data_IF_056729706996
#
_entry.id   IF_056729706996
#
_cell.length_a   1.000
_cell.length_b   1.000
_cell.length_c   1.000
_cell.angle_alpha   90.00
_cell.angle_beta   90.00
_cell.angle_gamma   90.00
#
_symmetry.space_group_name_H-M   'P 1'
#
loop_
_entity.id
_entity.type
_entity.pdbx_description
1 polymer ?
#
# COMPACT_ATOMS: atom_id res chain seq x y z
N UNK A 1 24.38 -16.91 38.90
CA UNK A 1 23.54 -15.96 39.13
C UNK A 1 23.40 -14.78 37.79
N UNK A 2 22.55 -14.80 37.03
CA UNK A 2 21.51 -13.92 36.68
C UNK A 2 22.20 -12.73 36.65
N UNK A 3 21.45 -11.76 35.71
CA UNK A 3 20.73 -12.08 34.70
C UNK A 3 21.13 -10.93 33.75
N UNK A 4 20.67 -10.82 31.99
CA UNK A 4 19.46 -10.20 31.74
C UNK A 4 19.02 -8.96 31.59
N UNK A 5 19.35 -8.14 30.54
CA UNK A 5 18.93 -7.22 29.76
C UNK A 5 19.12 -6.81 28.56
N UNK A 6 18.51 -7.69 27.40
CA UNK A 6 17.23 -7.32 26.89
C UNK A 6 16.78 -5.76 26.85
N UNK A 7 17.40 -4.77 25.45
CA UNK A 7 15.72 -4.46 24.83
C UNK A 7 16.04 -4.43 23.23
N UNK A 8 15.41 -5.55 23.18
CA UNK A 8 14.42 -4.97 21.96
C UNK A 8 13.60 -3.49 21.27
N UNK A 9 14.52 -2.96 20.40
CA UNK A 9 13.94 -1.61 20.00
C UNK A 9 13.42 -2.29 18.56
N UNK A 10 12.25 -2.50 19.12
CA UNK A 10 10.57 -2.89 18.56
C UNK A 10 10.71 -1.98 17.23
N UNK A 11 10.19 -2.61 16.19
CA UNK A 11 9.66 -1.73 14.78
C UNK A 11 8.96 -0.36 15.21
N UNK A 12 9.24 1.16 15.44
CA UNK A 12 8.67 1.81 15.06
C UNK A 12 10.71 2.98 14.55
N UNK A 13 9.49 2.77 13.11
CA UNK A 13 10.23 3.99 12.37
C UNK A 13 9.78 5.27 12.60
N UNK A 14 9.99 5.92 13.73
CA UNK A 14 9.95 7.30 13.67
C UNK A 14 9.87 8.05 12.53
N UNK A 15 8.37 8.97 12.14
CA UNK A 15 8.84 9.33 10.80
C UNK A 15 10.08 10.82 11.10
N UNK A 16 9.65 10.91 12.36
CA UNK A 16 11.38 12.47 12.28
C UNK A 16 12.87 11.84 11.81
N UNK A 17 12.94 10.07 11.79
CA UNK A 17 14.25 9.96 11.46
C UNK A 17 14.65 10.06 10.03
N UNK A 18 13.36 10.19 9.26
CA UNK A 18 13.55 9.47 7.92
C UNK A 18 14.17 10.50 6.90
N UNK A 19 14.53 12.02 6.98
CA UNK A 19 15.39 13.00 7.08
C UNK A 19 16.89 12.25 6.97
N UNK A 20 17.66 11.36 7.39
CA UNK A 20 18.67 11.44 7.06
C UNK A 20 19.16 9.87 5.69
N UNK A 21 18.19 9.20 5.12
CA UNK A 21 18.60 8.54 4.16
C UNK A 21 17.78 8.18 3.07
N UNK A 22 17.50 8.66 1.38
CA UNK A 22 16.60 8.28 0.61
C UNK A 22 17.29 6.66 0.55
N UNK A 23 18.33 5.90 1.00
CA UNK A 23 18.62 4.51 0.97
C UNK A 23 17.89 3.43 1.85
N UNK A 24 17.50 4.40 2.89
CA UNK A 24 16.50 3.88 3.87
C UNK A 24 15.20 3.88 3.13
N UNK A 25 14.77 4.85 2.81
CA UNK A 25 13.38 4.67 1.34
C UNK A 25 13.43 3.62 0.88
N UNK A 26 14.59 3.77 0.01
CA UNK A 26 14.86 2.14 -0.78
C UNK A 26 15.19 1.22 0.03
N UNK A 27 15.82 0.74 1.19
CA UNK A 27 15.68 -0.24 1.67
C UNK A 27 14.48 -0.90 2.40
N UNK A 28 13.26 0.19 2.67
CA UNK A 28 12.25 -0.24 3.27
C UNK A 28 11.28 -0.15 1.93
N UNK A 29 11.22 0.09 1.08
CA UNK A 29 10.20 0.28 -0.40
C UNK A 29 11.37 -1.35 -0.85
N UNK A 30 12.17 -2.16 -0.53
CA UNK A 30 12.93 -3.43 -0.93
C UNK A 30 11.65 -4.54 -0.21
N UNK A 31 11.97 -3.79 1.39
CA UNK A 31 11.40 -4.74 2.42
C UNK A 31 10.07 -5.10 1.92
N UNK A 32 9.26 -3.96 1.51
CA UNK A 32 7.74 -4.22 1.10
C UNK A 32 7.88 -5.61 0.03
N UNK A 33 8.10 -4.90 -1.01
CA UNK A 33 8.43 -6.26 -2.11
C UNK A 33 8.72 -7.12 -1.52
N UNK A 34 9.88 -7.13 -0.81
CA UNK A 34 9.98 -8.99 -0.28
C UNK A 34 9.04 -9.45 0.36
N UNK A 35 8.12 -8.77 1.67
CA UNK A 35 7.13 -9.02 2.00
C UNK A 35 5.78 -9.34 1.32
N UNK A 36 5.47 -8.70 0.31
CA UNK A 36 4.66 -8.97 -0.97
C UNK A 36 4.94 -10.25 -1.01
N UNK A 37 6.26 -10.70 -2.11
CA UNK A 37 6.47 -11.57 -2.81
C UNK A 37 6.63 -13.23 -1.34
N UNK A 38 6.34 -12.68 -0.27
CA UNK A 38 6.62 -13.59 1.11
C UNK A 38 5.03 -14.14 0.74
N UNK A 39 4.39 -13.22 0.96
CA UNK A 39 2.69 -13.56 0.81
C UNK A 39 2.39 -12.76 2.37
N UNK A 40 3.02 -11.57 2.46
CA UNK A 40 2.64 -10.94 4.16
C UNK A 40 2.31 -9.40 3.77
N UNK A 41 0.87 -9.41 3.56
CA UNK A 41 0.58 -8.31 2.40
C UNK A 41 0.29 -7.33 3.03
N UNK A 42 -0.33 -7.88 4.31
CA UNK A 42 -0.96 -6.57 4.97
C UNK A 42 0.06 -6.04 5.73
N UNK A 43 1.26 -6.43 6.21
CA UNK A 43 2.39 -6.06 6.81
C UNK A 43 3.01 -4.73 5.94
N UNK A 44 3.29 -4.92 4.72
CA UNK A 44 3.68 -4.63 3.70
C UNK A 44 2.62 -3.60 2.96
N UNK A 45 1.94 -3.27 2.99
CA UNK A 45 0.89 -2.31 2.79
C UNK A 45 0.97 -1.44 3.98
N UNK A 46 1.07 -1.91 5.02
CA UNK A 46 1.53 -1.01 6.43
C UNK A 46 2.73 -0.28 6.12
N UNK A 47 3.65 -1.24 6.29
CA UNK A 47 4.96 0.11 5.75
C UNK A 47 5.08 0.87 4.37
N UNK A 48 4.61 0.14 3.67
CA UNK A 48 4.22 1.44 2.16
C UNK A 48 3.27 2.33 2.04
N UNK A 49 2.89 2.31 3.72
CA UNK A 49 1.59 3.51 3.36
C UNK A 49 2.36 4.48 4.38
N UNK A 50 3.38 4.03 5.13
CA UNK A 50 3.87 5.07 6.27
C UNK A 50 5.24 5.55 5.61
N UNK A 51 5.91 4.63 4.81
CA UNK A 51 7.06 5.50 4.02
C UNK A 51 6.16 6.05 3.29
N UNK A 52 5.46 5.59 1.91
CA UNK A 52 4.83 7.02 1.25
C UNK A 52 4.30 8.33 1.99
N UNK A 53 4.01 7.91 3.08
CA UNK A 53 3.54 9.27 3.72
C UNK A 53 4.27 10.07 4.25
N UNK A 54 5.56 9.55 4.66
CA UNK A 54 6.96 10.29 4.87
C UNK A 54 7.59 10.59 3.83
N UNK A 55 7.39 10.43 2.69
CA UNK A 55 8.23 10.44 1.24
C UNK A 55 7.19 12.00 1.13
N UNK A 56 5.86 11.76 1.22
CA UNK A 56 5.20 13.03 1.41
C UNK A 56 5.33 14.40 1.74
N UNK A 57 5.30 13.74 2.82
CA UNK A 57 5.27 14.97 3.95
C UNK A 57 6.94 15.46 4.07
N UNK A 58 8.08 14.69 3.48
CA UNK A 58 9.32 15.71 3.53
C UNK A 58 9.73 16.00 2.55
N UNK A 59 8.94 15.64 0.69
CA UNK A 59 8.79 15.90 -0.81
C UNK A 59 9.76 16.99 -0.54
N UNK A 60 9.51 18.32 0.03
CA UNK A 60 10.40 19.65 0.07
C UNK A 60 11.72 19.59 0.65
N UNK A 61 11.54 19.14 1.92
CA UNK A 61 12.97 18.41 2.37
C UNK A 61 14.02 17.50 1.48
N UNK A 62 13.59 16.59 0.78
CA UNK A 62 14.03 15.76 0.14
C UNK A 62 14.67 16.33 -1.50
N UNK A 63 14.00 17.54 -1.61
CA UNK A 63 14.21 18.04 -2.82
C UNK A 63 13.29 17.37 -3.88
N UNK A 64 12.46 16.53 -3.91
CA UNK A 64 11.37 15.94 -4.61
C UNK A 64 10.26 17.39 -5.21
N UNK A 65 10.15 17.76 -4.35
CA UNK A 65 9.35 19.53 -5.01
C UNK A 65 10.08 20.49 -5.21
N UNK A 66 11.39 20.30 -5.49
CA UNK A 66 12.31 21.35 -5.83
C UNK A 66 13.02 21.46 -7.16
N UNK A 67 12.58 22.26 -8.09
CA UNK A 67 12.90 22.74 -9.36
C UNK A 67 14.36 23.28 -9.25
N UNK A 68 15.25 23.48 -8.08
CA UNK A 68 16.74 23.73 -8.42
C UNK A 68 17.24 22.23 -8.44
N UNK A 69 18.26 22.66 -10.06
CA UNK A 69 19.16 21.30 -9.89
C UNK A 69 20.03 21.19 -8.79
N UNK A 70 19.64 20.67 -7.24
CA UNK A 70 20.90 20.57 -6.15
C UNK A 70 21.94 19.78 -6.84
N UNK A 71 21.57 18.38 -7.76
CA UNK A 71 22.55 17.33 -7.76
C UNK A 71 22.12 16.81 -8.82
N UNK A 72 23.47 17.36 -10.21
CA UNK A 72 22.73 16.87 -11.67
C UNK A 72 22.46 15.80 -11.82
N UNK A 73 22.88 14.57 -11.31
CA UNK A 73 22.28 13.28 -11.14
C UNK A 73 20.94 12.63 -10.57
N UNK A 74 20.80 13.22 -9.56
CA UNK A 74 19.03 13.04 -9.36
C UNK A 74 17.83 13.13 -9.76
N UNK A 75 17.67 11.84 -10.50
CA UNK A 75 16.65 11.43 -11.24
C UNK A 75 14.63 11.29 -10.49
N UNK A 76 14.29 12.89 -10.16
CA UNK A 76 13.17 12.36 -9.02
C UNK A 76 12.11 12.21 -10.12
N UNK A 77 12.52 11.79 -11.19
CA UNK A 77 11.31 11.51 -11.89
C UNK A 77 11.01 9.76 -12.01
N UNK A 78 12.49 9.40 -12.12
CA UNK A 78 12.38 7.79 -11.70
C UNK A 78 12.34 7.64 -10.39
N UNK A 79 12.38 8.21 -9.14
CA UNK A 79 11.97 7.91 -8.28
C UNK A 79 10.39 7.79 -7.94
N UNK A 80 9.77 8.75 -8.50
CA UNK A 80 8.34 8.67 -8.40
C UNK A 80 7.70 7.88 -9.22
N UNK A 81 8.41 7.68 -10.24
CA UNK A 81 8.16 6.39 -10.81
C UNK A 81 8.44 4.87 -10.56
N UNK A 82 9.15 4.75 -9.73
CA UNK A 82 9.80 3.26 -8.91
C UNK A 82 8.83 3.74 -7.78
N UNK A 83 8.69 4.55 -7.15
CA UNK A 83 7.56 4.58 -5.90
C UNK A 83 5.90 4.00 -6.91
N UNK A 84 5.55 4.13 -7.88
CA UNK A 84 4.54 4.41 -8.33
C UNK A 84 4.64 2.92 -8.44
N UNK A 85 5.63 2.34 -9.25
CA UNK A 85 5.46 1.15 -9.68
C UNK A 85 5.38 -0.20 -8.64
N UNK A 86 5.92 0.45 -7.22
CA UNK A 86 5.78 -0.42 -6.45
C UNK A 86 4.61 -0.25 -5.34
N UNK A 87 3.82 0.59 -5.37
CA UNK A 87 2.29 0.63 -5.54
C UNK A 87 1.50 -0.26 -6.37
N UNK A 88 1.79 -0.42 -7.98
CA UNK A 88 0.79 -0.85 -8.39
C UNK A 88 1.73 -2.73 -8.68
N UNK A 89 2.57 -2.77 -7.96
CA UNK A 89 3.05 -4.40 -7.82
C UNK A 89 2.62 -4.73 -7.10
N UNK A 90 2.20 -3.74 -5.51
CA UNK A 90 1.83 -4.51 -4.87
C UNK A 90 0.50 -4.79 -4.90
N UNK A 91 -0.32 -3.63 -5.40
CA UNK A 91 -2.35 -3.82 -5.60
C UNK A 91 -2.23 -4.98 -6.25
N UNK A 92 -1.41 -5.53 -7.66
CA UNK A 92 -1.39 -6.66 -8.81
C UNK A 92 -1.39 -7.96 -7.50
N UNK A 93 -0.71 -8.10 -6.56
CA UNK A 93 -0.45 -9.17 -5.76
C UNK A 93 -0.95 -9.27 -4.70
N UNK A 94 -2.10 -8.14 -4.04
CA UNK A 94 -2.90 -8.58 -2.84
C UNK A 94 -3.76 -9.44 -2.94
N UNK A 95 -3.89 -10.73 -3.82
CA UNK A 95 -4.43 -11.71 -4.30
C UNK A 95 -3.31 -13.08 -3.77
N UNK A 96 -2.25 -12.53 -3.71
CA UNK A 96 -1.09 -13.51 -3.31
C UNK A 96 -0.76 -13.67 -1.37
N UNK A 97 -2.12 -13.03 -1.18
CA UNK A 97 -2.46 -13.22 0.55
C UNK A 97 -1.98 -14.64 0.89
N UNK A 98 -0.61 -15.00 1.78
CA UNK A 98 -0.79 -16.38 2.40
C UNK A 98 -1.86 -17.14 3.00
N UNK A 99 -2.61 -15.76 3.71
CA UNK A 99 -3.30 -16.52 4.76
C UNK A 99 -4.02 -15.30 4.96
N UNK A 100 -5.68 -15.66 5.68
CA UNK A 100 -6.92 -14.54 5.34
C UNK A 100 -6.21 -13.63 6.48
N UNK A 101 -5.66 -13.53 7.77
CA UNK A 101 -4.84 -12.63 8.75
C UNK A 101 -3.81 -11.43 7.38
N UNK A 102 -3.22 -11.85 6.13
CA UNK A 102 -2.67 -11.02 5.49
C UNK A 102 -3.74 -10.10 4.15
N UNK A 103 -4.52 -10.74 4.53
CA UNK A 103 -5.94 -10.80 3.40
C UNK A 103 -6.20 -9.34 3.60
N UNK A 104 -6.06 -8.16 2.42
CA UNK A 104 -6.81 -6.63 3.16
C UNK A 104 -8.53 -7.42 2.66
N UNK A 105 -8.69 -6.45 3.56
CA UNK A 105 -10.17 -5.86 3.47
C UNK A 105 -10.39 -4.70 3.07
N UNK A 106 -12.02 -4.68 2.81
CA UNK A 106 -12.94 -3.18 2.39
C UNK A 106 -12.68 -2.74 3.20
N UNK A 107 -12.71 -2.66 4.53
CA UNK A 107 -11.81 -1.18 5.40
C UNK A 107 -10.57 -0.86 5.22
N UNK A 108 -9.77 -1.64 5.07
CA UNK A 108 -8.16 -1.39 4.13
C UNK A 108 -8.01 -0.82 3.21
N UNK A 109 -8.68 -1.34 2.18
CA UNK A 109 -8.76 -0.92 1.07
C UNK A 109 -9.44 0.86 0.91
N UNK A 110 -10.65 1.06 1.24
CA UNK A 110 -11.18 2.80 1.60
C UNK A 110 -10.39 3.36 2.13
N UNK A 111 -9.63 2.73 3.20
CA UNK A 111 -8.82 3.76 4.41
C UNK A 111 -7.83 4.04 3.49
N UNK A 112 -7.04 3.12 2.43
CA UNK A 112 -5.97 3.44 1.68
C UNK A 112 -6.65 4.36 0.60
N UNK A 113 -7.25 4.14 -0.08
CA UNK A 113 -7.81 5.29 -0.96
C UNK A 113 -7.98 6.74 -0.54
N UNK A 114 -8.41 6.84 0.74
CA UNK A 114 -8.78 8.05 1.63
C UNK A 114 -7.35 8.70 1.53
N UNK A 115 -5.85 7.78 1.93
CA UNK A 115 -4.85 7.69 2.46
C UNK A 115 -3.95 8.74 0.82
N UNK A 116 -4.43 7.42 -0.38
CA UNK A 116 -3.95 8.42 -1.76
C UNK A 116 -4.26 9.45 -2.17
N UNK A 117 -5.92 9.63 -2.03
CA UNK A 117 -6.10 11.05 -2.32
C UNK A 117 -5.28 12.10 -1.73
N UNK A 118 -5.32 12.20 -0.20
CA UNK A 118 -4.59 13.18 0.64
C UNK A 118 -3.60 13.72 0.04
N UNK A 119 -2.55 11.92 -0.30
CA UNK A 119 -1.25 12.33 -0.78
C UNK A 119 -1.20 12.87 -1.68
N UNK A 120 -2.16 12.63 -2.73
CA UNK A 120 -2.73 13.41 -4.44
C UNK A 120 -2.25 14.79 -3.75
N UNK A 121 -3.36 15.09 -2.80
CA UNK A 121 -3.84 16.66 -2.47
C UNK A 121 -2.93 17.55 -1.49
N UNK A 122 -1.71 16.91 -0.98
CA UNK A 122 -0.40 17.40 -0.43
C UNK A 122 0.59 17.65 -1.72
N UNK A 123 0.52 16.33 -2.75
CA UNK A 123 1.55 16.65 -4.07
C UNK A 123 1.08 17.67 -4.87
N UNK A 124 0.02 17.92 -5.15
CA UNK A 124 -1.02 18.81 -6.00
C UNK A 124 -0.26 20.19 -5.90
N UNK A 125 -0.20 20.84 -4.50
CA UNK A 125 0.30 22.68 -4.33
C UNK A 125 1.90 22.21 -4.83
N UNK A 126 2.15 21.29 -5.10
CA UNK A 126 4.16 21.18 -5.72
C UNK A 126 4.36 21.21 -7.09
N UNK A 127 2.72 20.91 -8.05
CA UNK A 127 2.56 20.69 -9.44
C UNK A 127 2.88 19.12 -9.51
N UNK A 128 3.39 18.17 -8.04
CA UNK A 128 3.93 16.74 -8.32
C UNK A 128 3.04 15.42 -8.28
N UNK A 129 1.31 16.19 -9.21
CA UNK A 129 0.27 15.63 -9.62
C UNK A 129 0.27 15.26 -11.39
N UNK A 130 1.23 15.34 -11.85
CA UNK A 130 1.47 14.91 -13.49
C UNK A 130 2.04 13.51 -13.81
N UNK A 131 1.31 13.02 -14.57
CA UNK A 131 1.34 11.69 -14.70
C UNK A 131 2.99 11.59 -15.17
N UNK A 132 3.39 12.11 -15.61
CA UNK A 132 5.21 12.55 -16.13
C UNK A 132 6.12 12.35 -15.18
N UNK A 133 5.57 13.15 -14.18
CA UNK A 133 7.24 13.79 -13.32
C UNK A 133 6.42 13.78 -11.28
N UNK A 134 5.30 12.77 -11.39
CA UNK A 134 4.77 13.05 -10.51
C UNK A 134 4.08 11.56 -9.88
N UNK A 135 2.95 11.85 -8.84
CA UNK A 135 2.46 10.31 -8.47
C UNK A 135 1.36 9.91 -8.88
N UNK A 136 1.48 8.77 -9.12
CA UNK A 136 0.73 8.30 -10.28
C UNK A 136 -0.93 7.83 -9.32
N UNK A 137 -1.61 9.27 -8.47
CA UNK A 137 -3.31 8.92 -8.20
C UNK A 137 -3.85 8.17 -8.40
N UNK A 138 -4.17 8.34 -10.28
CA UNK A 138 -5.49 7.80 -10.30
C UNK A 138 -4.93 6.03 -11.16
N UNK A 139 -4.27 5.95 -11.39
CA UNK A 139 -3.77 4.28 -11.58
C UNK A 139 -4.39 3.65 -9.93
N UNK A 140 -3.42 4.35 -9.48
CA UNK A 140 -3.45 3.58 -8.02
C UNK A 140 -4.58 3.19 -7.15
N UNK A 141 -5.61 4.67 -7.80
CA UNK A 141 -7.04 4.33 -7.06
C UNK A 141 -7.90 3.52 -7.76
N UNK A 142 -7.58 3.10 -9.01
CA UNK A 142 -8.16 3.07 -10.08
C UNK A 142 -8.19 1.04 -9.77
N UNK A 143 -6.56 0.95 -9.62
CA UNK A 143 -6.53 -0.51 -8.98
C UNK A 143 -6.63 -1.02 -7.68
N UNK A 144 -6.86 0.14 -6.81
CA UNK A 144 -7.94 -0.43 -5.32
C UNK A 144 -9.39 -0.52 -5.84
N UNK A 145 -9.94 0.32 -6.28
CA UNK A 145 -11.33 0.24 -6.61
C UNK A 145 -11.33 -1.39 -7.44
N UNK A 146 -10.45 -1.79 -8.53
CA UNK A 146 -10.62 -3.25 -8.97
C UNK A 146 -10.46 -4.35 -8.16
N UNK A 147 -10.12 -3.80 -6.77
CA UNK A 147 -9.93 -4.58 -5.74
C UNK A 147 -10.45 -4.85 -4.61
N UNK A 148 -11.30 -3.32 -4.82
CA UNK A 148 -12.22 -3.90 -4.09
C UNK A 148 -13.52 -3.68 -4.45
N UNK A 149 -14.13 -3.95 -5.96
CA UNK A 149 -14.93 -4.57 -6.20
C UNK A 149 -14.92 -6.13 -6.24
N UNK A 150 -13.18 -7.10 -6.59
CA UNK A 150 -12.98 -8.33 -6.47
C UNK A 150 -13.51 -8.85 -4.73
N UNK A 151 -13.13 -7.83 -4.09
CA UNK A 151 -13.56 -8.23 -2.60
C UNK A 151 -15.06 -8.81 -2.35
N UNK A 152 -15.94 -7.98 -2.33
CA UNK A 152 -17.06 -7.49 -2.66
C UNK A 152 -17.57 -8.76 -3.71
N UNK A 153 -17.51 -8.92 -4.79
CA UNK A 153 -17.73 -10.05 -5.76
C UNK A 153 -17.89 -11.48 -4.95
N UNK A 154 -16.27 -11.55 -3.82
CA UNK A 154 -16.08 -12.46 -3.92
C UNK A 154 -16.80 -13.15 -2.46
N UNK A 155 -17.06 -11.49 -1.74
CA UNK A 155 -18.29 -11.95 -0.38
C UNK A 155 -20.14 -12.15 -0.54
N UNK A 156 -20.11 -11.95 -2.08
CA UNK A 156 -21.05 -12.05 -3.01
C UNK A 156 -21.74 -13.32 -2.82
N UNK A 157 -20.73 -13.96 -3.77
CA UNK A 157 -20.56 -15.41 -4.03
C UNK A 157 -20.33 -16.47 -2.99
N UNK A 158 -19.84 -15.80 -1.89
CA UNK A 158 -19.40 -16.88 -0.51
C UNK A 158 -21.09 -17.26 0.10
N UNK A 159 -21.79 -16.20 0.31
CA UNK A 159 -23.27 -15.95 0.89
C UNK A 159 -24.29 -16.53 -0.24
N UNK A 160 -24.42 -16.75 -1.48
CA UNK A 160 -25.14 -17.40 -2.20
C UNK A 160 -24.92 -18.84 -2.32
N UNK A 161 -23.93 -19.35 -2.28
CA UNK A 161 -23.35 -21.01 -1.95
C UNK A 161 -24.01 -21.69 -0.58
N UNK A 162 -24.19 -20.56 -0.18
CA UNK A 162 -24.71 -20.98 1.69
C UNK A 162 -25.67 -21.11 1.81
N UNK A 163 -27.16 -20.39 0.79
CA UNK A 163 -28.29 -20.26 0.85
C UNK A 163 -28.82 -21.35 0.16
N UNK A 164 -28.48 -22.50 -0.69
CA UNK A 164 -29.11 -23.13 -1.36
C UNK A 164 -29.33 -24.64 -0.90
N UNK A 165 -29.16 -24.79 0.35
CA UNK A 165 -30.32 -25.79 1.28
C UNK A 165 -31.61 -25.68 1.60
N UNK A 166 -32.40 -25.39 0.32
CA UNK A 166 -33.93 -25.72 1.12
C UNK A 166 -34.51 -26.49 -0.45
N UNK A 167 -34.34 -28.15 -0.06
CA UNK A 167 -35.12 -28.94 -0.80
C UNK A 167 -36.65 -29.17 0.02
N UNK A 168 -37.72 -28.69 -0.50
CA UNK A 168 -39.01 -29.14 -0.40
C UNK A 168 -39.58 -30.63 -1.14
N UNK A 169 -39.00 -31.45 -0.05
CA UNK A 169 -39.35 -32.75 -0.64
C UNK A 169 -41.20 -32.66 -0.40
N UNK A 170 -42.00 -32.28 -1.72
CA UNK A 170 -43.25 -32.67 -1.99
C UNK A 170 -43.09 -34.31 -2.24
N UNK A 171 -43.36 -35.33 -1.13
CA UNK A 171 -44.04 -36.10 -1.22
C UNK A 171 -45.42 -36.06 -1.53
N UNK A 172 -46.04 -35.83 -3.16
CA UNK A 172 -47.51 -36.53 -3.10
C UNK A 172 -47.25 -37.70 -3.18
N UNK A 173 -48.18 -38.37 -1.82
CA UNK A 173 -48.63 -39.72 -2.07
C UNK A 173 -49.75 -39.34 -2.59
N UNK A 174 -50.45 -40.00 -2.81
CA UNK A 174 -52.08 -41.13 -3.39
C UNK A 174 -53.16 -40.85 -4.05
#
# INVERSE_FOLDING_TARGET
MAGAQQQQTNGQVTVSQLHSSFAEIQSELKRVLDGINSGRILESFDILTKVTDAIVVSCEALGLASELPVVETFHRDNFWRALNQCWLVALQNVSAARSDQDRLREEHIVHLQESVVQWGNKLDQYGLVDYEMGFWESDILDSLETILKSIRAASAAADAATGTIDEPSTNESS
#
